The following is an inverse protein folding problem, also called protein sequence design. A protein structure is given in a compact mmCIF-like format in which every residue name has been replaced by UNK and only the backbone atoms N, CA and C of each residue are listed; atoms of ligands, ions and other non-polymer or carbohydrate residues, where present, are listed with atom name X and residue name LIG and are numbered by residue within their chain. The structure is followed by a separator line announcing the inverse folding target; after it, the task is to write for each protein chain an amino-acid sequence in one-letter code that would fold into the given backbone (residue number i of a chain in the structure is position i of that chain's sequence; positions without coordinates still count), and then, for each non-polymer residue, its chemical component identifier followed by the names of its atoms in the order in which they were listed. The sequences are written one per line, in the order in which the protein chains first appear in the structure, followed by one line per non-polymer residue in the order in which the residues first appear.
data_IF_070021963280
#
_entry.id   IF_070021963280
#
_cell.length_a   1.000
_cell.length_b   1.000
_cell.length_c   1.000
_cell.angle_alpha   90.00
_cell.angle_beta   90.00
_cell.angle_gamma   90.00
#
_symmetry.space_group_name_H-M   'P 1'
#
loop_
_entity.id
_entity.type
_entity.pdbx_description
1 polymer ?
#
# COMPACT_ATOMS: atom_id res chain seq x y z
N UNK A 1 -3.28 4.17 1.93
CA UNK A 1 -2.54 2.70 1.89
C UNK A 1 -2.89 2.54 4.14
N UNK A 2 -3.72 1.89 4.66
CA UNK A 2 -3.27 1.35 5.72
C UNK A 2 -2.23 0.50 5.62
N UNK A 3 -0.62 1.04 5.94
CA UNK A 3 0.40 0.26 6.62
C UNK A 3 0.04 -0.82 7.88
N UNK A 4 -0.19 -1.86 7.68
CA UNK A 4 -0.01 -2.59 9.42
C UNK A 4 0.92 -2.00 9.85
N UNK A 5 0.58 -1.79 11.17
CA UNK A 5 1.44 -1.06 12.53
C UNK A 5 2.62 -1.49 12.00
N UNK A 6 2.82 -3.18 11.32
CA UNK A 6 4.68 -3.48 11.51
C UNK A 6 5.21 -2.73 10.13
N UNK A 7 4.34 -2.07 9.28
CA UNK A 7 5.48 -1.41 8.01
C UNK A 7 5.16 0.35 8.25
N UNK A 8 5.34 0.90 9.62
CA UNK A 8 5.47 2.21 9.89
C UNK A 8 6.91 2.13 10.31
N UNK A 9 7.57 3.16 9.89
CA UNK A 9 8.83 3.34 10.67
C UNK A 9 8.72 3.39 12.05
N UNK A 10 9.39 2.27 12.61
CA UNK A 10 8.98 3.55 14.60
C UNK A 10 9.85 4.43 14.74
N UNK A 11 8.86 5.00 15.64
CA UNK A 11 9.08 7.24 15.84
C UNK A 11 10.54 7.12 16.72
N UNK A 12 11.53 6.12 17.42
CA UNK A 12 12.78 6.29 17.41
C UNK A 12 13.45 6.26 16.30
N UNK A 13 13.18 5.13 15.71
CA UNK A 13 14.45 5.10 14.52
C UNK A 13 14.32 6.34 13.81
N UNK A 14 13.29 6.83 13.22
CA UNK A 14 13.27 8.21 12.35
C UNK A 14 13.75 8.89 13.29
N UNK A 15 13.77 9.19 14.24
CA UNK A 15 14.27 10.48 15.34
C UNK A 15 15.80 10.17 15.38
N UNK A 16 16.37 8.96 15.65
CA UNK A 16 17.35 8.85 15.31
C UNK A 16 18.18 8.96 14.23
N UNK A 17 17.57 8.39 13.11
CA UNK A 17 17.93 8.89 11.60
C UNK A 17 18.28 10.08 11.26
N UNK A 18 17.12 11.02 11.80
CA UNK A 18 16.75 12.44 11.80
C UNK A 18 18.16 13.23 13.05
N UNK A 19 18.18 12.56 13.55
CA UNK A 19 19.70 13.13 14.60
C UNK A 19 20.86 12.84 14.28
N UNK A 20 21.44 12.12 12.98
CA UNK A 20 22.76 12.02 12.95
C UNK A 20 22.81 12.36 11.44
N UNK A 21 21.78 12.41 10.80
CA UNK A 21 21.94 12.89 8.92
C UNK A 21 21.21 14.08 8.86
N UNK A 22 21.98 14.80 8.18
CA UNK A 22 20.73 16.43 7.44
C UNK A 22 20.04 15.45 6.81
N UNK A 23 18.50 16.36 6.69
CA UNK A 23 17.55 16.06 6.33
C UNK A 23 17.56 15.66 4.87
N UNK A 24 18.51 16.41 3.79
CA UNK A 24 19.05 15.66 2.58
C UNK A 24 19.09 14.61 2.40
N UNK A 25 19.54 13.46 3.57
CA UNK A 25 20.13 12.23 3.45
C UNK A 25 19.40 11.74 4.49
N UNK A 26 18.43 12.12 5.38
CA UNK A 26 17.68 11.41 6.35
C UNK A 26 16.41 10.97 6.01
N UNK A 27 15.97 12.12 5.05
CA UNK A 27 14.25 12.00 4.55
C UNK A 27 14.67 10.63 3.11
N UNK A 28 15.30 10.93 2.26
CA UNK A 28 15.42 9.72 1.50
C UNK A 28 15.70 8.31 1.96
N UNK A 29 16.64 8.10 2.91
CA UNK A 29 16.78 6.78 3.54
C UNK A 29 15.40 6.22 4.29
N UNK A 30 14.37 7.48 4.91
CA UNK A 30 13.94 7.11 5.76
C UNK A 30 12.42 6.65 4.84
N UNK A 31 12.36 7.16 3.26
CA UNK A 31 11.20 7.15 2.36
C UNK A 31 11.50 5.52 2.00
N UNK A 32 12.52 5.06 1.95
CA UNK A 32 13.15 3.92 0.97
C UNK A 32 13.27 2.73 2.40
N UNK A 33 13.44 3.47 3.61
CA UNK A 33 13.13 2.30 4.81
C UNK A 33 11.98 2.43 4.98
N UNK A 34 10.57 2.76 4.75
CA UNK A 34 9.18 2.58 4.99
C UNK A 34 9.22 1.86 3.05
N UNK A 35 9.11 1.95 2.20
CA UNK A 35 8.79 1.01 1.38
C UNK A 35 9.38 -0.40 1.58
N UNK A 36 10.46 -0.71 1.77
CA UNK A 36 11.11 -1.94 2.24
C UNK A 36 10.67 -2.55 3.14
N UNK A 37 10.33 -1.93 4.18
CA UNK A 37 9.51 -2.44 5.33
C UNK A 37 8.15 -2.93 5.00
N UNK A 38 7.51 -2.28 4.22
CA UNK A 38 6.10 -3.00 3.58
C UNK A 38 6.50 -4.00 2.66
N UNK A 39 7.42 -3.78 1.59
CA UNK A 39 7.72 -4.99 0.60
C UNK A 39 8.45 -5.97 1.57
N UNK A 40 8.66 -5.99 2.55
CA UNK A 40 9.16 -7.35 3.69
C UNK A 40 8.56 -8.11 3.68
N UNK A 41 7.19 -6.82 4.28
CA UNK A 41 6.02 -7.51 5.05
C UNK A 41 5.29 -8.04 3.92
N UNK A 42 4.92 -7.22 3.07
CA UNK A 42 3.35 -7.44 2.21
C UNK A 42 3.92 -8.58 1.31
N UNK A 43 4.67 -8.72 0.52
CA UNK A 43 5.90 -9.66 -0.29
C UNK A 43 6.37 -10.47 0.87
N UNK A 44 6.75 -10.85 1.78
CA UNK A 44 6.63 -11.93 3.20
C UNK A 44 5.40 -12.53 3.00
N UNK A 45 4.73 -11.78 3.71
CA UNK A 45 3.37 -12.86 3.37
C UNK A 45 2.66 -13.08 2.47
N UNK A 46 2.92 -12.74 1.44
CA UNK A 46 2.47 -13.45 -0.02
C UNK A 46 2.90 -14.08 -0.03
N UNK A 47 4.68 -14.42 0.21
CA UNK A 47 5.35 -15.36 -0.30
C UNK A 47 4.99 -16.73 0.62
N UNK A 48 4.98 -16.52 1.79
CA UNK A 48 4.18 -17.81 2.86
C UNK A 48 3.27 -18.23 2.38
N UNK A 49 2.13 -17.88 1.94
CA UNK A 49 0.99 -18.16 1.55
C UNK A 49 0.96 -18.80 0.27
N UNK A 50 1.95 -17.87 -0.91
CA UNK A 50 2.57 -19.32 -2.12
C UNK A 50 2.71 -20.08 -1.67
N UNK A 51 3.51 -20.68 -0.79
CA UNK A 51 4.17 -21.47 -0.41
C UNK A 51 3.21 -22.77 -0.43
N UNK A 52 2.23 -22.38 0.27
CA UNK A 52 0.97 -23.45 0.36
C UNK A 52 0.74 -24.50 -1.13
N UNK A 53 0.82 -25.61 -0.79
CA UNK A 53 0.42 -26.56 -1.79
C UNK A 53 -1.04 -26.29 -2.91
N UNK A 54 -1.79 -25.59 -2.46
CA UNK A 54 -2.66 -25.20 -3.54
C UNK A 54 -2.72 -24.05 -4.20
N UNK A 55 -1.82 -23.07 -3.89
CA UNK A 55 -1.34 -21.83 -4.88
C UNK A 55 -0.04 -22.38 -5.39
N UNK A 56 1.07 -23.53 -5.16
CA UNK A 56 1.32 -23.71 -5.85
C UNK A 56 0.99 -24.48 -7.39
N UNK A 57 0.02 -24.73 -7.28
CA UNK A 57 -0.81 -25.31 -8.20
C UNK A 57 -2.07 -24.93 -9.16
N UNK A 58 -2.04 -23.24 -8.43
CA UNK A 58 -2.75 -22.53 -8.88
C UNK A 58 -2.93 -22.05 -10.51
N UNK A 59 -4.08 -22.49 -11.18
CA UNK A 59 -4.26 -21.57 -12.40
C UNK A 59 -4.54 -20.17 -12.49
N UNK A 60 -4.09 -19.50 -13.45
CA UNK A 60 -4.32 -18.41 -13.76
C UNK A 60 -5.33 -17.66 -12.83
N UNK A 61 -6.74 -18.11 -13.05
CA UNK A 61 -7.27 -17.11 -12.16
C UNK A 61 -7.86 -17.38 -10.84
N UNK A 62 -7.24 -18.12 -10.15
CA UNK A 62 -6.93 -18.60 -8.69
C UNK A 62 -5.77 -17.72 -8.35
N UNK A 63 -4.75 -17.68 -9.22
CA UNK A 63 -3.58 -16.37 -8.85
C UNK A 63 -4.15 -15.25 -9.03
N UNK A 64 -4.56 -14.64 -9.80
CA UNK A 64 -5.32 -13.19 -9.93
C UNK A 64 -6.40 -12.93 -8.62
N UNK A 65 -7.35 -14.08 -8.64
CA UNK A 65 -8.25 -13.75 -7.45
C UNK A 65 -7.56 -14.01 -6.36
N UNK A 66 -6.52 -14.48 -5.67
CA UNK A 66 -5.72 -14.43 -4.66
C UNK A 66 -5.15 -12.74 -4.22
N UNK A 67 -4.92 -12.48 -5.37
CA UNK A 67 -4.33 -11.23 -5.88
C UNK A 67 -5.23 -9.86 -5.52
N UNK A 68 -6.36 -10.36 -6.16
CA UNK A 68 -7.62 -8.82 -5.45
C UNK A 68 -8.03 -9.36 -4.34
N UNK A 69 -7.97 -10.54 -3.67
CA UNK A 69 -8.11 -10.58 -2.30
C UNK A 69 -7.64 -10.37 -1.32
N UNK A 70 -6.45 -10.30 -1.54
CA UNK A 70 -5.20 -9.84 -1.02
C UNK A 70 -5.39 -7.64 -0.79
N UNK A 71 -5.90 -7.58 -1.94
CA UNK A 71 -5.84 -6.04 -1.85
C UNK A 71 -7.07 -5.39 -1.90
N UNK A 72 -7.99 -6.28 -1.59
CA UNK A 72 -9.32 -6.08 -1.28
C UNK A 72 -9.26 -6.24 -0.01
N UNK A 73 -8.91 -7.23 0.97
CA UNK A 73 -8.81 -7.65 2.38
C UNK A 73 -8.40 -5.95 3.12
N UNK A 74 -7.01 -5.48 2.58
CA UNK A 74 -6.90 -4.02 2.75
C UNK A 74 -7.56 -2.93 3.00
N UNK A 75 -7.95 -2.84 1.72
CA UNK A 75 -8.79 -1.69 1.34
C UNK A 75 -10.28 -1.86 2.40
N UNK A 76 -10.98 -3.21 2.34
CA UNK A 76 -12.39 -3.43 3.59
C UNK A 76 -11.51 -2.86 4.44
N UNK A 77 -10.47 -3.21 5.37
CA UNK A 77 -10.16 -2.92 6.65
C UNK A 77 -9.84 -1.51 7.08
N UNK A 78 -9.51 -0.72 5.90
CA UNK A 78 -9.56 0.63 6.17
C UNK A 78 -10.74 1.22 6.01
N UNK A 79 -11.87 0.56 5.09
CA UNK A 79 -12.96 1.13 5.04
C UNK A 79 -14.08 1.03 5.94
N UNK A 80 -13.53 -0.08 6.67
CA UNK A 80 -14.24 -0.43 8.31
C UNK A 80 -13.45 0.99 9.33
N UNK A 81 -12.36 0.84 9.01
CA UNK A 81 -11.72 1.76 10.37
C UNK A 81 -12.12 2.97 10.25
N UNK A 82 -12.51 3.80 8.90
CA UNK A 82 -12.90 5.09 8.99
C UNK A 82 -14.42 5.23 9.03
N UNK A 83 -15.16 4.11 8.70
CA UNK A 83 -16.77 3.96 9.13
C UNK A 83 -17.43 4.10 10.21
N UNK A 84 -16.19 3.15 11.50
CA UNK A 84 -16.26 3.22 12.41
C UNK A 84 -15.87 4.82 12.86
N UNK A 85 -14.66 5.09 12.53
CA UNK A 85 -14.11 6.71 13.06
C UNK A 85 -15.51 7.61 12.52
N UNK A 86 -16.16 7.76 11.43
CA UNK A 86 -17.12 8.63 10.84
C UNK A 86 -18.09 8.12 11.84
N UNK A 87 -18.63 7.08 12.13
CA UNK A 87 -19.80 7.21 13.45
C UNK A 87 -19.39 7.52 14.95
N UNK A 88 -18.15 7.61 14.91
CA UNK A 88 -18.13 8.02 16.23
C UNK A 88 -17.92 9.16 16.38
N UNK A 89 -17.35 9.61 15.13
CA UNK A 89 -17.31 11.41 14.72
C UNK A 89 -18.87 11.85 15.48
N UNK A 90 -19.75 11.12 14.65
CA UNK A 90 -21.41 11.80 14.35
C UNK A 90 -22.20 11.58 16.03
N UNK A 91 -21.42 10.34 16.69
CA UNK A 91 -22.32 10.05 18.09
C UNK A 91 -21.90 10.77 19.14
N UNK A 92 -20.54 10.76 19.32
CA UNK A 92 -19.46 11.11 20.35
C UNK A 92 -18.87 12.15 19.88
N UNK A 93 -18.77 13.10 19.57
CA UNK A 93 -17.63 14.22 18.95
C UNK A 93 -16.99 14.91 20.25
N UNK A 94 -17.72 14.94 21.47
CA UNK A 94 -17.03 15.44 22.46
C UNK A 94 -16.11 14.72 23.18
N UNK A 95 -15.60 13.35 22.97
CA UNK A 95 -14.92 12.93 23.81
C UNK A 95 -13.82 12.13 22.52
N UNK A 96 -13.67 12.56 21.70
CA UNK A 96 -12.65 12.28 20.72
C UNK A 96 -12.08 13.58 20.66
N UNK A 97 -9.97 13.13 20.39
CA UNK A 97 -9.52 13.88 20.25
C UNK A 97 -9.89 14.72 19.07
N UNK A 98 -9.42 16.20 18.94
CA UNK A 98 -9.26 16.98 17.63
C UNK A 98 -9.28 16.44 16.48
N UNK A 99 -7.74 16.06 16.40
CA UNK A 99 -6.79 15.23 15.38
C UNK A 99 -7.89 13.66 14.87
N UNK A 100 -8.43 13.09 15.78
CA UNK A 100 -9.27 12.24 14.83
C UNK A 100 -10.44 12.92 14.05
N UNK A 101 -11.21 13.93 15.14
CA UNK A 101 -12.35 13.93 14.04
C UNK A 101 -11.89 14.86 13.10
N UNK A 102 -10.90 15.38 12.89
CA UNK A 102 -10.36 15.71 11.38
C UNK A 102 -9.92 14.56 10.16
N UNK A 103 -9.54 13.55 10.49
CA UNK A 103 -9.49 11.90 9.81
C UNK A 103 -10.71 11.80 9.53
N UNK A 104 -12.03 12.02 9.90
CA UNK A 104 -13.10 11.62 9.52
C UNK A 104 -13.82 11.78 8.37
N UNK A 105 -14.11 11.01 7.12
CA UNK A 105 -14.43 11.42 5.71
C UNK A 105 -15.37 12.21 6.12
N UNK A 106 -16.58 12.24 6.98
CA UNK A 106 -17.43 13.38 7.04
C UNK A 106 -16.46 14.69 7.14
N UNK A 107 -15.37 15.20 7.74
CA UNK A 107 -14.81 15.82 7.54
C UNK A 107 -14.18 16.61 6.17
N UNK A 108 -13.98 15.49 5.29
CA UNK A 108 -13.16 15.65 3.70
C UNK A 108 -14.13 16.34 3.19
N UNK A 109 -13.42 16.81 1.75
CA UNK A 109 -14.14 17.27 1.02
C UNK A 109 -14.31 16.52 -0.16
N UNK A 110 -15.49 16.40 -0.70
CA UNK A 110 -15.63 15.30 -1.81
C UNK A 110 -14.33 14.78 -2.88
N UNK A 111 -14.40 15.82 -3.36
CA UNK A 111 -12.80 15.31 -4.09
C UNK A 111 -11.67 14.73 -3.71
N UNK A 112 -11.58 14.98 -2.26
CA UNK A 112 -10.63 14.29 -1.53
C UNK A 112 -11.00 12.61 -1.54
N UNK A 113 -12.22 12.44 -0.77
CA UNK A 113 -12.93 11.00 -0.73
C UNK A 113 -12.87 10.70 -2.25
N UNK A 114 -13.30 11.56 -3.44
CA UNK A 114 -12.91 10.52 -4.61
C UNK A 114 -11.41 10.14 -4.97
N UNK A 115 -10.17 10.93 -4.40
CA UNK A 115 -8.65 10.63 -4.34
C UNK A 115 -8.78 9.53 -3.59
N UNK A 116 -9.23 9.75 -2.48
CA UNK A 116 -9.14 8.27 -1.90
C UNK A 116 -9.73 6.73 -2.50
N UNK A 117 -10.72 7.15 -2.73
CA UNK A 117 -10.90 5.66 -4.04
C UNK A 117 -10.49 5.30 -5.13
N UNK A 118 -10.04 6.13 -5.80
CA UNK A 118 -8.79 6.24 -6.60
C UNK A 118 -7.76 5.60 -5.94
N UNK A 119 -7.11 5.90 -4.77
CA UNK A 119 -6.30 5.21 -4.19
C UNK A 119 -6.08 3.61 -4.06
N UNK A 120 -7.48 3.51 -3.16
CA UNK A 120 -8.19 2.08 -3.11
C UNK A 120 -7.84 0.93 -4.87
N UNK A 121 -8.49 2.15 -5.70
CA UNK A 121 -8.53 0.53 -6.94
C UNK A 121 -7.47 0.86 -7.69
N UNK A 122 -6.74 1.61 -7.21
CA UNK A 122 -5.18 1.47 -7.68
C UNK A 122 -4.36 0.72 -6.88
N UNK A 123 -4.24 0.76 -5.65
CA UNK A 123 -3.81 -0.46 -4.44
C UNK A 123 -4.17 -2.14 -4.93
N UNK A 124 -5.74 -1.95 -5.41
CA UNK A 124 -5.81 -3.09 -5.17
C UNK A 124 -5.30 -3.71 -7.00
N UNK A 125 -5.33 -3.04 -8.38
CA UNK A 125 -4.32 -3.57 -9.36
C UNK A 125 -3.40 -3.87 -8.59
N UNK A 126 -2.33 -2.96 -8.07
CA UNK A 126 -0.91 -2.96 -7.93
C UNK A 126 -0.49 -4.55 -6.93
N UNK A 127 -1.51 -5.08 -6.10
CA UNK A 127 -1.56 -6.03 -5.18
C UNK A 127 -1.75 -6.89 -6.18
N UNK A 128 -2.41 -7.39 -6.87
CA UNK A 128 -3.14 -8.07 -8.06
C UNK A 128 -2.07 -8.42 -8.41
N UNK A 129 -1.17 -8.01 -9.36
CA UNK A 129 -0.05 -7.71 -10.46
C UNK A 129 1.10 -8.66 -9.20
N UNK A 130 1.19 -8.37 -7.92
CA UNK A 130 2.21 -8.39 -6.84
C UNK A 130 2.04 -9.78 -6.63
N UNK A 131 1.16 -10.20 -6.63
CA UNK A 131 0.72 -11.40 -6.00
C UNK A 131 0.73 -12.18 -7.25
N UNK A 132 0.55 -12.57 -8.36
CA UNK A 132 0.67 -12.75 -9.66
C UNK A 132 2.40 -13.02 -9.32
N UNK A 133 2.82 -12.07 -9.52
CA UNK A 133 4.11 -12.68 -10.04
C UNK A 133 5.09 -13.44 -9.07
N UNK A 134 4.62 -12.89 -7.17
CA UNK A 134 5.05 -13.63 -6.39
C UNK A 134 4.99 -15.51 -6.35
N UNK A 135 3.28 -15.81 -6.69
CA UNK A 135 3.17 -17.19 -7.09
C UNK A 135 3.52 -17.39 -8.32
N UNK A 136 3.47 -16.95 -9.13
CA UNK A 136 4.61 -17.64 -10.56
C UNK A 136 6.20 -17.73 -10.15
N UNK A 137 6.38 -16.98 -9.45
CA UNK A 137 8.31 -17.29 -8.79
C UNK A 137 7.94 -18.59 -7.91
N UNK A 138 6.93 -18.89 -7.36
CA UNK A 138 7.07 -20.14 -6.77
C UNK A 138 6.62 -21.36 -7.29
N UNK A 139 5.66 -21.33 -7.77
CA UNK A 139 5.19 -22.54 -9.12
C UNK A 139 6.50 -22.71 -9.83
N UNK A 140 6.89 -21.84 -10.81
CA UNK A 140 8.06 -21.89 -11.46
C UNK A 140 9.64 -22.05 -10.85
N UNK A 141 9.40 -21.63 -9.48
CA UNK A 141 10.96 -21.87 -8.57
C UNK A 141 11.78 -20.45 -9.86
N UNK A 142 11.52 -20.07 -10.59
CA UNK A 142 12.35 -18.60 -11.13
C UNK A 142 11.64 -16.94 -10.45
N UNK A 143 12.57 -17.06 -9.40
CA UNK A 143 12.85 -16.12 -7.62
C UNK A 143 12.93 -14.85 -8.44
N UNK A 144 13.68 -14.71 -10.22
CA UNK A 144 13.59 -13.17 -10.67
C UNK A 144 12.72 -12.32 -10.40
N UNK A 145 10.64 -13.22 -10.36
CA UNK A 145 9.45 -12.59 -10.60
C UNK A 145 9.23 -11.68 -8.79
N UNK A 146 9.16 -13.10 -7.81
CA UNK A 146 9.49 -12.11 -6.80
C UNK A 146 10.44 -10.86 -6.58
N UNK A 147 11.69 -11.20 -7.13
CA UNK A 147 12.25 -9.72 -6.37
C UNK A 147 11.60 -8.21 -7.52
N UNK A 148 11.16 -8.52 -8.72
CA UNK A 148 10.55 -7.60 -9.62
C UNK A 148 9.42 -7.36 -9.03
N UNK A 149 8.42 -8.21 -8.02
CA UNK A 149 7.52 -7.92 -7.32
C UNK A 149 7.46 -6.84 -5.95
N UNK A 150 8.99 -7.48 -5.26
CA UNK A 150 9.29 -7.12 -4.18
C UNK A 150 10.13 -5.57 -4.43
N UNK A 151 10.69 -4.87 -5.34
CA UNK A 151 10.76 -3.74 -5.98
C UNK A 151 9.82 -2.72 -6.61
N UNK A 152 8.89 -3.39 -7.04
CA UNK A 152 7.76 -2.71 -7.74
C UNK A 152 7.00 -2.52 -6.37
N UNK A 153 6.86 -2.87 -5.06
CA UNK A 153 5.81 -2.58 -4.25
C UNK A 153 6.54 -1.48 -3.21
N UNK A 154 8.35 -1.95 -2.87
CA UNK A 154 8.67 -1.06 -2.23
C UNK A 154 8.89 -0.09 -3.02
N UNK A 155 9.56 0.41 -3.97
CA UNK A 155 9.01 1.70 -4.70
C UNK A 155 7.92 2.65 -4.63
N UNK A 156 6.71 2.15 -4.89
CA UNK A 156 5.31 2.75 -4.25
C UNK A 156 5.33 3.24 -3.06
N UNK A 157 5.73 1.93 -2.32
CA UNK A 157 5.82 2.84 -0.92
C UNK A 157 6.65 3.68 -0.73
N UNK A 158 7.26 4.02 -0.56
CA UNK A 158 8.56 4.37 -0.94
C UNK A 158 8.29 6.26 -1.00
N UNK A 159 7.38 6.14 -2.31
CA UNK A 159 6.73 7.31 -2.63
C UNK A 159 5.20 7.87 -1.64
N UNK A 160 4.96 6.53 -1.12
CA UNK A 160 3.89 6.99 0.11
C UNK A 160 4.68 7.16 1.06
N UNK A 161 6.06 7.11 1.33
CA UNK A 161 6.68 7.30 2.57
C UNK A 161 7.14 8.55 2.47
N UNK A 162 7.50 9.26 1.16
CA UNK A 162 7.88 10.37 0.88
C UNK A 162 7.09 11.65 1.33
N UNK A 163 5.67 11.44 0.94
CA UNK A 163 4.79 12.24 1.47
C UNK A 163 3.90 12.14 2.04
N UNK A 164 4.25 10.90 2.85
CA UNK A 164 4.12 11.20 4.76
C UNK A 164 5.12 11.73 5.50
N UNK A 165 6.16 11.58 5.41
CA UNK A 165 7.09 11.66 6.35
C UNK A 165 7.90 13.46 6.02
N UNK A 166 7.40 13.84 5.06
CA UNK A 166 8.22 15.04 4.13
C UNK A 166 6.51 16.04 4.65
N UNK A 167 5.05 15.85 4.42
CA UNK A 167 4.26 16.64 4.43
C UNK A 167 3.46 16.68 5.88
N UNK A 168 3.83 15.48 6.36
CA UNK A 168 2.84 14.82 7.51
C UNK A 168 1.38 14.45 7.24
N UNK A 169 0.90 13.38 7.86
CA UNK A 169 -1.01 13.17 6.94
C UNK A 169 -1.79 14.21 7.61
N UNK A 170 -1.45 15.05 7.88
CA UNK A 170 -2.97 16.21 8.93
C UNK A 170 -2.70 17.14 8.18
N UNK A 171 -1.28 17.41 7.38
CA UNK A 171 -1.45 18.47 6.69
C UNK A 171 -1.01 18.07 5.17
N UNK A 172 -1.53 17.22 4.73
CA UNK A 172 -1.55 16.78 3.20
C UNK A 172 -2.82 17.69 2.47
N UNK A 173 -2.34 19.07 1.88
CA UNK A 173 -3.27 19.50 1.36
C UNK A 173 -4.20 18.02 -0.28
N UNK A 174 -5.43 18.75 0.04
CA UNK A 174 -6.44 18.41 -1.37
C UNK A 174 -5.47 18.44 -2.70
N UNK A 175 -4.48 19.22 -2.86
CA UNK A 175 -3.50 19.18 -4.13
C UNK A 175 -2.55 18.01 -3.95
N UNK A 176 -2.12 18.24 -2.90
CA UNK A 176 -0.94 17.21 -2.48
C UNK A 176 -1.42 15.47 -2.39
N UNK A 177 -2.95 15.37 -2.40
CA UNK A 177 -3.51 13.78 -2.33
C UNK A 177 -3.53 13.64 -3.90
N UNK A 178 -3.90 14.80 -4.93
CA UNK A 178 -3.94 14.43 -6.06
C UNK A 178 -2.41 14.20 -7.00
N UNK A 179 -1.51 15.01 -6.48
CA UNK A 179 -0.10 14.30 -6.79
C UNK A 179 0.11 13.29 -6.78
N UNK A 180 0.02 12.72 -5.26
CA UNK A 180 0.09 11.55 -4.69
C UNK A 180 -0.70 10.69 -5.92
N UNK A 181 -2.04 10.34 -6.26
CA UNK A 181 -2.69 9.82 -6.91
C UNK A 181 -2.18 9.64 -7.73
N UNK A 182 -1.89 10.91 -9.08
CA UNK A 182 -1.15 11.18 -10.10
C UNK A 182 0.64 10.24 -10.30
N UNK A 183 0.89 10.34 -9.40
CA UNK A 183 2.01 9.43 -8.81
C UNK A 183 2.04 7.96 -8.82
N UNK A 184 1.11 7.48 -8.53
CA UNK A 184 0.79 6.00 -8.04
C UNK A 184 0.25 5.34 -9.22
N UNK A 185 -0.50 5.99 -9.92
CA UNK A 185 -1.50 5.13 -10.98
C UNK A 185 -0.85 5.01 -12.51
N UNK A 186 0.15 5.43 -12.54
CA UNK A 186 1.27 5.06 -13.42
C UNK A 186 1.19 3.20 -13.04
N UNK A 187 2.02 2.93 -11.66
CA UNK A 187 2.08 1.86 -10.79
C UNK A 187 0.72 1.04 -11.28
N UNK A 188 -0.55 1.62 -11.16
CA UNK A 188 -1.83 0.66 -11.11
C UNK A 188 -1.83 0.12 -12.58
N UNK A 189 -1.42 1.17 -13.87
CA UNK A 189 -2.04 0.90 -15.13
C UNK A 189 -0.82 -0.01 -15.20
N UNK A 190 0.57 -0.08 -14.67
CA UNK A 190 1.90 -0.87 -15.00
C UNK A 190 0.98 -2.70 -14.33
N UNK A 191 0.49 -2.98 -12.75
CA UNK A 191 -0.44 -3.61 -12.25
C UNK A 191 -1.61 -4.07 -13.65
N UNK A 192 -2.23 -3.47 -13.79
CA UNK A 192 -3.46 -3.87 -14.94
C UNK A 192 -2.82 -5.02 -15.87
N UNK A 193 -2.03 -3.86 -16.79
CA UNK A 193 -2.00 -3.64 -17.76
C UNK A 193 -0.68 -5.46 -17.91
N UNK A 194 -0.13 -5.27 -16.95
CA UNK A 194 1.06 -6.45 -16.42
C UNK A 194 0.54 -7.77 -16.21
N UNK A 195 -0.83 -7.30 -15.15
CA UNK A 195 -1.56 -9.10 -15.32
C UNK A 195 -1.95 -9.23 -16.35
N UNK A 196 -2.72 -8.79 -17.14
CA UNK A 196 -3.22 -9.05 -18.29
C UNK A 196 -2.30 -9.58 -19.70
N UNK A 197 -1.02 -9.22 -19.77
CA UNK A 197 0.31 -9.53 -20.51
C UNK A 197 0.55 -10.78 -19.47
N UNK A 198 0.50 -11.19 -18.41
CA UNK A 198 1.41 -12.30 -18.29
C UNK A 198 0.42 -13.37 -17.94
N UNK A 199 -0.89 -13.40 -18.33
CA UNK A 199 -1.36 -14.16 -18.33
C UNK A 199 -0.91 -15.22 -19.76
N UNK A 200 -0.37 -14.95 -20.78
CA UNK A 200 0.31 -15.62 -21.76
C UNK A 200 1.21 -16.35 -21.41
N UNK A 201 2.14 -16.06 -19.98
CA UNK A 201 3.15 -16.59 -19.67
C UNK A 201 2.74 -17.43 -18.58
N UNK A 202 1.58 -17.54 -18.13
CA UNK A 202 0.93 -18.45 -17.11
C UNK A 202 0.14 -19.87 -18.20
N UNK A 203 0.11 -19.22 -19.31
CA UNK A 203 -0.40 -21.07 -19.95
C UNK A 203 0.97 -21.34 -20.30
#
# INVERSE_FOLDING_TARGET
VLKGVASLPAKSIVDYVRHIFPPVISEPILWLYTGLLTGIFECGIALLFSLNHRLKKSNWQEAVGYGIGFGSIEALLLGVWFFILTIMVIYIPSVLPPELIKLAPISSSPTTILADIIERITSILLHTFSCVLIIFAVQNKEWKWFWISFWYKTAIDAIAGYLYLTYGIDNLTVGGRWIFEIAILPFGIIGFIGTLKFKKKWQ
#
